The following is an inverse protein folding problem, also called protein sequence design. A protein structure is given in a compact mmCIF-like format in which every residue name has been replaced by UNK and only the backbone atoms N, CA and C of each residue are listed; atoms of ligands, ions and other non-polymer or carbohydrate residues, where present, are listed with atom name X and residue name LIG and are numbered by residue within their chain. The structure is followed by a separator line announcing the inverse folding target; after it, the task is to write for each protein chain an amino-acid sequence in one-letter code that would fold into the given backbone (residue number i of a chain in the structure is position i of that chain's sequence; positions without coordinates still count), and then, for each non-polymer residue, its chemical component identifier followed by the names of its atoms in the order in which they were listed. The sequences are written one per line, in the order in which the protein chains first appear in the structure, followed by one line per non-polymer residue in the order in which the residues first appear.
data_IF_566525839337
#
_entry.id   IF_566525839337
#
_cell.length_a   1.000
_cell.length_b   1.000
_cell.length_c   1.000
_cell.angle_alpha   90.00
_cell.angle_beta   90.00
_cell.angle_gamma   90.00
#
_symmetry.space_group_name_H-M   'P 1'
#
loop_
_entity.id
_entity.type
_entity.pdbx_description
1 polymer ?
#
# COMPACT_ATOMS: atom_id res chain seq x y z
N UNK A 1 31.51 21.55 -96.01
CA UNK A 1 31.12 22.54 -95.30
C UNK A 1 29.28 22.96 -94.92
N UNK A 2 28.81 22.67 -93.08
CA UNK A 2 27.82 22.62 -92.84
C UNK A 2 27.40 21.89 -92.25
N UNK A 3 28.06 20.57 -91.16
CA UNK A 3 27.26 19.72 -90.59
C UNK A 3 25.74 20.53 -89.72
N UNK A 4 24.51 20.02 -89.33
CA UNK A 4 23.50 20.08 -88.75
C UNK A 4 23.49 19.51 -87.48
N UNK A 5 23.40 20.38 -86.38
CA UNK A 5 23.14 19.46 -85.07
C UNK A 5 21.64 20.16 -84.59
N UNK A 6 20.68 19.57 -84.07
CA UNK A 6 19.94 20.69 -83.30
C UNK A 6 20.23 20.88 -81.80
N UNK A 7 20.26 22.25 -80.70
CA UNK A 7 20.34 22.41 -79.97
C UNK A 7 19.05 23.06 -79.56
N UNK A 8 18.56 21.88 -78.24
CA UNK A 8 17.49 22.82 -77.45
C UNK A 8 17.54 23.79 -76.65
N UNK A 9 16.22 24.51 -76.96
CA UNK A 9 15.95 25.86 -76.36
C UNK A 9 14.53 26.12 -75.58
N UNK A 10 14.43 25.81 -74.65
CA UNK A 10 13.50 26.31 -73.68
C UNK A 10 12.54 27.48 -73.91
N UNK A 11 11.56 27.39 -73.73
CA UNK A 11 10.64 28.44 -73.83
C UNK A 11 9.30 28.39 -73.35
N UNK A 12 9.10 29.16 -72.03
CA UNK A 12 7.99 28.90 -71.12
C UNK A 12 7.15 29.99 -72.06
N UNK A 13 5.74 29.17 -71.74
CA UNK A 13 4.48 30.09 -71.68
C UNK A 13 3.71 29.91 -70.09
N UNK A 14 4.09 30.90 -69.50
CA UNK A 14 3.61 31.88 -68.24
C UNK A 14 1.97 32.62 -68.76
N UNK A 15 1.05 32.34 -68.38
CA UNK A 15 0.75 32.67 -66.80
C UNK A 15 -1.36 32.24 -66.63
N UNK A 16 -1.54 32.47 -65.36
CA UNK A 16 -2.85 32.69 -65.12
C UNK A 16 -3.83 31.63 -64.04
N UNK A 17 -3.21 31.31 -63.10
CA UNK A 17 -4.37 31.22 -61.67
C UNK A 17 -6.16 31.03 -62.34
N UNK A 18 -6.19 29.42 -61.34
CA UNK A 18 -7.13 29.75 -60.43
C UNK A 18 -8.71 29.08 -60.53
N UNK A 19 -8.48 27.78 -59.85
CA UNK A 19 -9.79 27.32 -59.09
C UNK A 19 -9.39 25.80 -59.03
N UNK A 20 -9.23 25.51 -57.53
CA UNK A 20 -9.16 23.96 -57.06
C UNK A 20 -10.17 23.34 -57.14
N UNK A 21 -10.13 21.80 -57.66
CA UNK A 21 -11.44 21.07 -57.51
C UNK A 21 -10.32 19.61 -57.06
N UNK A 22 -9.89 19.30 -55.95
CA UNK A 22 -9.65 18.35 -55.49
C UNK A 22 -10.17 16.43 -55.54
N UNK A 23 -9.68 16.13 -55.90
CA UNK A 23 -10.25 14.99 -56.28
C UNK A 23 -9.86 14.53 -55.04
N UNK A 24 -10.73 13.83 -53.78
CA UNK A 24 -10.26 13.83 -52.86
C UNK A 24 -10.07 12.03 -52.57
N UNK A 25 -8.45 11.59 -52.03
CA UNK A 25 -8.45 10.16 -52.24
C UNK A 25 -9.37 10.35 -50.84
N UNK A 26 -9.79 9.58 -51.13
CA UNK A 26 -11.18 8.61 -49.91
C UNK A 26 -10.00 7.96 -48.96
N UNK A 27 -9.83 8.50 -47.65
CA UNK A 27 -8.79 7.74 -46.85
C UNK A 27 -9.48 6.36 -46.55
N UNK A 28 -8.82 5.41 -47.21
CA UNK A 28 -9.14 3.98 -46.66
C UNK A 28 -8.40 3.81 -45.49
N UNK A 29 -10.50 4.22 -44.73
CA UNK A 29 -10.76 3.39 -43.25
C UNK A 29 -9.88 2.28 -43.60
N UNK A 30 -8.82 2.12 -42.91
CA UNK A 30 -8.03 0.72 -42.38
C UNK A 30 -9.29 -0.06 -41.85
N UNK A 31 -9.75 -0.84 -42.34
CA UNK A 31 -10.71 -2.25 -41.49
C UNK A 31 -10.13 -2.64 -40.57
N UNK A 32 -10.65 -2.76 -39.61
CA UNK A 32 -10.28 -3.39 -38.71
C UNK A 32 -10.50 -5.51 -38.66
N UNK A 33 -8.95 -5.41 -38.45
CA UNK A 33 -9.05 -6.62 -39.06
C UNK A 33 -7.22 -7.00 -38.38
N UNK A 34 -6.82 -6.20 -37.81
CA UNK A 34 -5.52 -6.37 -36.76
C UNK A 34 -6.14 -6.65 -35.36
N UNK A 35 -7.34 -6.88 -34.77
CA UNK A 35 -8.01 -7.18 -33.67
C UNK A 35 -7.62 -7.96 -32.90
N UNK A 36 -7.50 -9.54 -33.81
CA UNK A 36 -6.86 -10.49 -32.91
C UNK A 36 -5.87 -10.83 -32.59
N UNK A 37 -4.67 -9.79 -33.52
CA UNK A 37 -3.46 -9.84 -33.20
C UNK A 37 -3.12 -9.43 -31.59
N UNK A 38 -3.93 -7.95 -31.82
CA UNK A 38 -3.49 -6.66 -30.42
C UNK A 38 -4.07 -7.62 -29.14
N UNK A 39 -5.46 -7.91 -29.64
CA UNK A 39 -6.14 -9.22 -28.13
C UNK A 39 -5.08 -9.66 -27.94
N UNK A 40 -4.64 -10.69 -28.83
CA UNK A 40 -4.03 -12.27 -28.56
C UNK A 40 -1.98 -11.37 -27.93
N UNK A 41 -1.65 -10.51 -28.01
CA UNK A 41 -0.50 -9.65 -27.14
C UNK A 41 -0.50 -9.49 -26.11
N UNK A 42 -2.23 -8.89 -26.36
CA UNK A 42 -2.39 -8.10 -25.27
C UNK A 42 -2.48 -8.63 -23.76
N UNK A 43 -3.37 -9.76 -24.14
CA UNK A 43 -3.67 -10.96 -23.18
C UNK A 43 -2.44 -12.19 -22.58
N UNK A 44 -1.57 -12.13 -23.78
CA UNK A 44 -0.22 -12.72 -23.68
C UNK A 44 0.47 -11.95 -22.32
N UNK A 45 0.52 -10.49 -22.67
CA UNK A 45 1.74 -9.81 -21.96
C UNK A 45 1.02 -9.91 -20.68
N UNK A 46 -0.58 -9.59 -20.38
CA UNK A 46 -1.23 -9.57 -18.94
C UNK A 46 -0.96 -11.03 -18.63
N UNK A 47 -1.37 -12.16 -18.73
CA UNK A 47 -1.16 -13.58 -18.53
C UNK A 47 -0.01 -13.11 -17.83
N UNK A 48 1.34 -13.11 -18.93
CA UNK A 48 2.81 -13.35 -18.24
C UNK A 48 2.65 -12.21 -16.72
N UNK A 49 2.22 -11.02 -17.20
CA UNK A 49 2.23 -10.34 -15.89
C UNK A 49 1.76 -11.04 -14.44
N UNK A 50 0.47 -11.42 -14.40
CA UNK A 50 -0.19 -11.93 -13.48
C UNK A 50 0.43 -13.40 -13.20
N UNK A 51 1.16 -13.87 -14.06
CA UNK A 51 2.08 -15.09 -13.66
C UNK A 51 3.13 -15.22 -12.62
N UNK A 52 3.84 -14.15 -12.91
CA UNK A 52 4.95 -12.88 -12.21
C UNK A 52 4.48 -12.19 -10.83
N UNK A 53 3.40 -11.86 -11.06
CA UNK A 53 2.58 -11.10 -9.67
C UNK A 53 2.59 -12.23 -8.76
N UNK A 54 2.09 -13.15 -9.45
CA UNK A 54 1.30 -14.25 -8.04
C UNK A 54 2.40 -15.07 -7.32
N UNK A 55 3.53 -15.84 -8.68
CA UNK A 55 4.79 -16.24 -8.16
C UNK A 55 5.68 -15.26 -7.34
N UNK A 56 5.99 -14.00 -7.51
CA UNK A 56 6.44 -13.12 -6.56
C UNK A 56 5.36 -12.70 -5.03
N UNK A 57 4.21 -12.91 -5.12
CA UNK A 57 3.38 -13.19 -3.91
C UNK A 57 3.76 -14.29 -3.48
N UNK A 58 3.62 -14.82 -3.52
CA UNK A 58 3.84 -16.81 -2.88
C UNK A 58 5.69 -16.52 -2.16
N UNK A 59 6.72 -16.31 -3.11
CA UNK A 59 7.52 -15.87 -2.48
C UNK A 59 7.72 -15.00 -1.55
N UNK A 60 7.46 -14.20 -1.63
CA UNK A 60 7.63 -12.79 -0.52
C UNK A 60 6.42 -12.88 0.94
N UNK A 61 5.70 -13.80 0.63
CA UNK A 61 4.75 -14.08 1.92
C UNK A 61 5.72 -15.28 2.51
N UNK A 62 6.45 -16.07 2.00
CA UNK A 62 7.17 -16.93 2.93
C UNK A 62 8.22 -15.87 3.68
N UNK A 63 8.75 -14.99 3.44
CA UNK A 63 9.88 -13.88 3.55
C UNK A 63 8.44 -13.02 4.90
N UNK A 64 7.31 -13.15 4.32
CA UNK A 64 6.98 -11.59 5.71
C UNK A 64 6.19 -12.66 6.57
N UNK A 65 5.44 -13.81 6.35
CA UNK A 65 5.13 -14.80 7.46
C UNK A 65 6.12 -15.35 8.36
N UNK A 66 7.38 -15.42 7.94
CA UNK A 66 8.50 -15.64 8.75
C UNK A 66 8.68 -14.76 10.30
N UNK A 67 8.78 -15.75 11.56
CA UNK A 67 8.68 -15.48 13.11
C UNK A 67 9.53 -14.00 12.89
N UNK A 68 11.09 -14.09 12.72
CA UNK A 68 11.59 -12.81 13.00
C UNK A 68 11.25 -11.46 12.66
N UNK A 69 10.89 -11.64 10.89
CA UNK A 69 10.01 -10.94 9.72
C UNK A 69 8.78 -9.81 11.29
N UNK A 70 8.06 -10.65 11.04
CA UNK A 70 6.94 -10.24 11.78
C UNK A 70 6.86 -9.69 13.52
N UNK A 71 7.94 -10.21 14.47
CA UNK A 71 8.24 -9.85 15.51
C UNK A 71 8.97 -8.42 15.70
N UNK A 72 9.41 -8.34 14.43
CA UNK A 72 10.60 -6.86 14.44
C UNK A 72 9.72 -5.61 13.83
N UNK A 73 9.05 -6.11 12.58
CA UNK A 73 8.60 -5.26 11.47
C UNK A 73 6.53 -4.95 11.39
N UNK A 74 6.47 -3.76 11.53
CA UNK A 74 4.88 -3.98 11.01
C UNK A 74 5.38 -3.87 9.64
N UNK A 75 4.13 -5.34 9.68
CA UNK A 75 3.49 -5.77 8.05
C UNK A 75 2.89 -4.96 7.48
N UNK A 76 2.34 -4.05 7.93
CA UNK A 76 1.49 -3.12 6.88
C UNK A 76 2.14 -1.79 6.09
N UNK A 77 3.61 -1.79 6.82
CA UNK A 77 4.34 -0.78 6.02
C UNK A 77 5.07 -1.27 5.54
N UNK A 78 6.04 -2.20 6.08
CA UNK A 78 7.23 -2.69 5.49
C UNK A 78 6.92 -3.41 4.14
N UNK A 79 5.63 -4.63 3.95
CA UNK A 79 5.23 -4.92 2.80
C UNK A 79 5.28 -4.80 1.80
N UNK A 80 4.67 -3.31 1.20
CA UNK A 80 4.53 -2.58 0.09
C UNK A 80 6.19 -2.13 -0.19
N UNK A 81 6.75 -1.64 0.53
CA UNK A 81 8.31 -1.16 0.40
C UNK A 81 8.88 -2.41 -0.41
N UNK A 82 8.89 -3.58 0.80
CA UNK A 82 10.27 -4.98 0.21
C UNK A 82 9.66 -4.98 -1.31
N UNK A 83 8.10 -5.47 -1.11
CA UNK A 83 7.39 -5.72 -2.65
C UNK A 83 8.32 -5.13 -4.16
N UNK A 84 7.67 -3.57 -3.67
CA UNK A 84 8.32 -3.06 -4.78
C UNK A 84 9.69 -2.89 -5.02
N UNK A 85 10.43 -3.12 -3.95
CA UNK A 85 12.13 -2.80 -4.35
C UNK A 85 12.27 -4.43 -5.07
N UNK A 86 11.77 -5.39 -4.81
CA UNK A 86 11.63 -6.78 -5.47
C UNK A 86 11.26 -6.71 -6.61
N UNK A 87 10.05 -6.05 -6.73
CA UNK A 87 9.34 -6.07 -8.13
C UNK A 87 10.14 -5.08 -9.65
N UNK A 88 10.82 -4.06 -8.47
CA UNK A 88 11.82 -3.19 -9.43
C UNK A 88 13.01 -3.82 -9.90
N UNK A 89 13.97 -4.66 -8.98
CA UNK A 89 15.03 -5.73 -9.09
C UNK A 89 14.61 -6.47 -10.37
N UNK A 90 13.48 -7.34 -10.69
CA UNK A 90 12.91 -8.13 -11.44
C UNK A 90 12.93 -7.37 -12.91
N UNK A 91 11.82 -6.47 -12.79
CA UNK A 91 12.07 -5.67 -13.67
C UNK A 91 13.14 -5.19 -14.13
N UNK A 92 14.38 -4.55 -13.60
CA UNK A 92 15.31 -4.18 -14.55
C UNK A 92 16.21 -5.27 -14.45
N UNK A 93 16.35 -6.64 -14.32
CA UNK A 93 17.01 -7.51 -14.23
C UNK A 93 16.66 -8.33 -15.40
N UNK A 94 15.35 -8.98 -15.22
CA UNK A 94 15.39 -8.74 -16.78
C UNK A 94 14.03 -8.35 -18.12
N UNK A 95 14.36 -6.89 -17.86
CA UNK A 95 13.89 -6.15 -18.61
C UNK A 95 12.89 -6.40 -19.05
N UNK A 96 11.85 -6.56 -18.14
CA UNK A 96 10.65 -6.65 -17.77
C UNK A 96 9.48 -5.85 -18.15
N UNK A 97 9.43 -4.82 -19.46
CA UNK A 97 8.58 -4.24 -19.66
C UNK A 97 6.74 -4.50 -20.15
N UNK A 98 6.36 -4.55 -19.48
CA UNK A 98 4.65 -4.90 -19.88
C UNK A 98 4.16 -3.90 -20.42
N UNK A 99 4.47 -2.42 -19.87
CA UNK A 99 3.19 -1.43 -19.90
C UNK A 99 4.13 -0.86 -21.59
N UNK A 100 5.70 -1.14 -21.45
CA UNK A 100 5.81 -0.61 -23.08
C UNK A 100 5.01 -1.35 -23.97
N UNK A 101 5.04 -2.49 -23.76
CA UNK A 101 4.57 -3.89 -25.31
C UNK A 101 3.18 -3.57 -24.96
N UNK A 102 2.45 -3.15 -24.28
CA UNK A 102 0.93 -3.17 -24.39
C UNK A 102 1.02 -1.63 -25.56
N UNK A 103 1.56 -0.22 -24.47
CA UNK A 103 1.36 0.87 -25.83
C UNK A 103 1.92 0.97 -27.07
N UNK A 104 3.00 -0.15 -27.62
CA UNK A 104 3.48 -0.66 -28.70
C UNK A 104 2.82 -0.90 -29.26
N UNK A 105 1.57 -1.83 -28.64
CA UNK A 105 0.55 -2.89 -29.21
C UNK A 105 -0.40 -2.06 -29.41
N UNK A 106 -0.73 -0.82 -29.14
CA UNK A 106 -1.83 0.23 -29.45
C UNK A 106 -1.02 1.40 -30.76
N UNK A 107 -0.08 0.89 -30.71
CA UNK A 107 0.29 2.51 -31.63
C UNK A 107 1.10 3.37 -31.32
N UNK A 108 1.47 3.26 -29.47
CA UNK A 108 1.90 4.42 -29.39
C UNK A 108 3.38 4.38 -29.46
N UNK A 109 4.20 5.78 -29.31
CA UNK A 109 6.03 5.45 -29.60
C UNK A 109 6.20 5.46 -28.21
N UNK A 110 8.09 4.99 -27.97
CA UNK A 110 8.57 4.54 -27.21
C UNK A 110 9.47 5.59 -26.47
N UNK A 111 9.82 6.63 -27.52
CA UNK A 111 11.16 7.37 -27.63
C UNK A 111 10.80 8.07 -26.03
N UNK A 112 11.36 7.93 -25.14
CA UNK A 112 11.70 8.46 -24.03
C UNK A 112 11.05 7.71 -22.65
N UNK A 113 9.78 6.65 -22.74
CA UNK A 113 9.26 6.52 -22.13
C UNK A 113 10.01 5.45 -20.99
N UNK A 114 10.66 4.82 -21.46
CA UNK A 114 11.44 3.43 -20.84
C UNK A 114 10.79 3.48 -19.16
N UNK A 115 11.75 4.23 -18.50
CA UNK A 115 11.95 4.50 -17.32
C UNK A 115 10.77 4.22 -16.59
N UNK A 116 9.82 5.41 -17.21
CA UNK A 116 8.33 5.44 -16.56
C UNK A 116 7.45 4.12 -16.86
N UNK A 117 7.71 3.35 -17.90
CA UNK A 117 6.64 1.90 -18.07
C UNK A 117 6.99 1.19 -17.10
N UNK A 118 8.90 1.03 -17.30
CA UNK A 118 9.41 0.22 -16.06
C UNK A 118 8.56 0.12 -14.65
N UNK A 119 8.71 1.55 -14.04
CA UNK A 119 8.73 1.61 -13.25
C UNK A 119 6.95 1.36 -12.76
N UNK A 120 6.11 1.78 -13.84
CA UNK A 120 4.64 1.01 -13.47
C UNK A 120 4.10 0.16 -13.52
N UNK A 121 5.21 -0.76 -14.78
CA UNK A 121 5.52 -2.40 -14.27
C UNK A 121 5.57 -2.70 -13.17
N UNK A 122 6.72 -2.30 -12.36
CA UNK A 122 7.27 -2.89 -11.14
C UNK A 122 6.12 -2.44 -10.06
N UNK A 123 5.49 -1.14 -10.43
CA UNK A 123 4.31 -1.06 -9.44
C UNK A 123 3.13 -2.01 -9.40
N UNK A 124 2.62 -2.04 -10.65
CA UNK A 124 1.76 -3.53 -10.58
C UNK A 124 2.05 -4.55 -10.61
N UNK A 125 3.10 -5.23 -10.57
CA UNK A 125 3.59 -6.38 -9.72
C UNK A 125 3.76 -6.11 -8.06
N UNK A 126 4.18 -5.22 -7.58
CA UNK A 126 4.77 -5.09 -6.02
C UNK A 126 2.91 -5.30 -5.45
N UNK A 127 2.19 -4.33 -6.32
CA UNK A 127 0.16 -4.05 -5.67
C UNK A 127 -0.23 -5.11 -6.21
N UNK A 128 0.24 -7.08 -6.99
CA UNK A 128 -0.02 -7.81 -7.26
C UNK A 128 -1.22 -8.20 -6.97
N UNK A 129 -1.41 -8.35 -5.36
CA UNK A 129 -2.57 -9.13 -4.87
C UNK A 129 -3.71 -8.44 -4.15
N UNK A 130 -3.57 -7.05 -3.83
CA UNK A 130 -4.67 -6.20 -3.80
C UNK A 130 -5.56 -5.84 -5.04
N UNK A 131 -5.26 -5.64 -5.84
CA UNK A 131 -5.82 -5.05 -7.14
C UNK A 131 -6.80 -6.45 -7.84
N UNK A 132 -5.85 -7.54 -8.18
CA UNK A 132 -6.92 -8.88 -8.49
C UNK A 132 -7.64 -9.26 -7.50
N UNK A 133 -6.99 -9.03 -6.16
CA UNK A 133 -8.27 -9.59 -4.65
C UNK A 133 -9.81 -8.57 -4.97
N UNK A 134 -9.60 -7.14 -5.49
CA UNK A 134 -10.43 -6.27 -5.30
C UNK A 134 -11.42 -6.26 -6.74
N UNK A 135 -10.34 -7.34 -7.41
CA UNK A 135 -11.09 -6.79 -8.89
C UNK A 135 -12.22 -8.24 -8.43
N UNK A 136 -11.85 -9.17 -7.81
CA UNK A 136 -12.38 -10.19 -7.55
C UNK A 136 -13.78 -10.28 -6.76
N UNK A 137 -13.19 -9.00 -5.13
CA UNK A 137 -14.21 -8.87 -4.83
C UNK A 137 -15.71 -7.97 -5.31
N UNK A 138 -14.84 -7.04 -6.78
CA UNK A 138 -16.01 -6.53 -7.34
C UNK A 138 -16.74 -6.90 -8.24
N UNK A 139 -15.85 -8.57 -8.54
CA UNK A 139 -16.87 -9.16 -9.49
C UNK A 139 -17.73 -10.80 -8.63
N UNK A 140 -17.57 -10.24 -7.06
CA UNK A 140 -18.31 -11.10 -6.40
C UNK A 140 -17.59 -12.59 -6.39
N UNK A 141 -17.08 -12.78 -6.88
CA UNK A 141 -16.09 -14.46 -6.74
C UNK A 141 -15.54 -14.73 -5.22
N UNK A 142 -15.36 -13.27 -4.68
CA UNK A 142 -15.09 -13.60 -2.93
C UNK A 142 -15.80 -12.40 -2.30
N UNK A 143 -16.55 -13.19 -1.39
CA UNK A 143 -17.04 -12.47 -0.26
C UNK A 143 -16.11 -11.13 0.60
N UNK A 144 -15.99 -10.15 0.56
CA UNK A 144 -15.25 -9.49 1.51
C UNK A 144 -15.07 -10.21 2.65
N UNK A 145 -13.25 -10.82 2.56
CA UNK A 145 -12.32 -11.04 3.81
C UNK A 145 -12.18 -9.27 4.23
N UNK A 146 -12.74 -8.96 4.82
CA UNK A 146 -12.07 -7.84 5.99
C UNK A 146 -11.16 -6.57 5.24
N UNK A 147 -11.63 -5.71 4.27
CA UNK A 147 -10.81 -4.58 4.03
C UNK A 147 -11.64 -3.55 5.25
N UNK A 148 -12.14 -4.32 5.75
CA UNK A 148 -12.49 -3.12 7.31
C UNK A 148 -10.99 -3.57 8.02
N UNK A 149 -10.44 -2.55 8.46
CA UNK A 149 -9.26 -2.04 9.48
C UNK A 149 -9.68 -3.01 10.50
N UNK A 150 -9.15 -4.06 10.47
CA UNK A 150 -9.33 -5.01 11.51
C UNK A 150 -8.63 -4.11 12.98
N UNK A 151 -8.37 -2.75 13.03
CA UNK A 151 -8.34 -2.32 14.60
C UNK A 151 -8.90 -0.85 14.47
N UNK A 152 -10.37 -0.73 13.84
CA UNK A 152 -11.58 -0.31 13.39
C UNK A 152 -12.60 -0.55 14.78
N UNK A 153 -12.88 -0.07 15.85
CA UNK A 153 -13.91 -0.55 16.70
C UNK A 153 -15.16 -1.26 15.79
N UNK A 154 -15.80 -2.22 16.11
CA UNK A 154 -17.02 -2.55 15.77
C UNK A 154 -17.74 -1.52 16.46
N UNK A 155 -18.94 -1.34 15.75
CA UNK A 155 -20.03 -0.03 15.67
C UNK A 155 -20.33 -0.23 17.15
N UNK A 156 -20.55 -1.05 17.89
CA UNK A 156 -21.46 -1.69 19.37
C UNK A 156 -20.15 -1.32 19.96
N UNK A 157 -18.71 -1.40 19.99
CA UNK A 157 -18.10 -1.51 20.77
C UNK A 157 -17.43 0.23 21.03
N UNK A 158 -15.90 0.36 21.95
CA UNK A 158 -15.31 1.68 22.05
C UNK A 158 -13.91 0.78 22.35
N UNK A 159 -12.71 1.12 21.56
CA UNK A 159 -11.63 0.99 21.54
C UNK A 159 -10.70 1.54 22.45
N UNK A 160 -10.14 1.27 23.18
CA UNK A 160 -8.86 2.05 24.17
C UNK A 160 -7.78 1.20 24.21
N UNK A 161 -6.83 2.11 23.49
CA UNK A 161 -5.37 1.99 23.40
C UNK A 161 -4.07 2.68 24.77
N UNK A 162 -3.43 2.33 25.42
CA UNK A 162 -2.70 3.01 26.27
C UNK A 162 -1.12 1.97 25.90
N UNK A 163 -0.09 3.67 26.21
CA UNK A 163 1.05 3.73 26.42
C UNK A 163 1.10 3.81 27.39
N UNK A 164 1.86 3.55 28.24
CA UNK A 164 2.33 3.23 29.44
C UNK A 164 4.05 4.19 29.20
N UNK A 165 4.02 5.37 29.82
CA UNK A 165 5.20 6.24 30.05
C UNK A 165 6.28 6.27 31.46
N UNK A 166 7.28 5.65 31.17
CA UNK A 166 8.24 6.11 32.82
C UNK A 166 8.15 7.21 33.22
N UNK A 167 7.49 7.60 34.56
CA UNK A 167 7.41 8.82 35.36
C UNK A 167 8.92 9.50 35.16
N UNK A 168 10.14 8.83 35.39
CA UNK A 168 11.80 9.00 35.61
C UNK A 168 12.30 7.44 34.36
N UNK A 169 13.60 8.13 33.40
CA UNK A 169 14.22 7.22 32.85
C UNK A 169 14.98 6.15 33.37
N UNK A 170 15.10 6.40 34.65
CA UNK A 170 15.74 5.26 35.99
C UNK A 170 14.66 4.67 36.43
N UNK A 171 13.17 4.60 35.75
CA UNK A 171 12.68 3.71 36.93
C UNK A 171 12.79 2.52 36.19
N UNK A 172 12.81 1.38 37.93
CA UNK A 172 12.67 -0.11 37.25
C UNK A 172 11.33 -1.02 37.19
N UNK A 173 11.19 -1.17 35.90
CA UNK A 173 9.73 -1.53 35.72
C UNK A 173 9.27 -3.09 35.06
N UNK A 174 9.57 -3.86 35.67
CA UNK A 174 9.29 -5.64 35.39
C UNK A 174 7.87 -5.97 34.52
N UNK A 175 7.00 -4.87 34.91
CA UNK A 175 5.79 -5.10 33.95
C UNK A 175 4.90 -3.83 34.63
N UNK A 176 3.58 -3.33 33.52
CA UNK A 176 2.82 -2.64 34.18
C UNK A 176 1.47 -3.10 33.46
N UNK A 177 0.11 -3.33 34.86
CA UNK A 177 -0.88 -4.28 34.43
C UNK A 177 -2.13 -2.79 33.89
N UNK A 178 -2.59 -2.42 32.98
CA UNK A 178 -3.62 -2.09 32.28
C UNK A 178 -5.28 -2.22 32.66
N UNK A 179 -5.59 -1.56 34.06
CA UNK A 179 -6.98 -1.77 34.97
C UNK A 179 -8.17 -0.99 34.16
N UNK A 180 -8.81 -1.39 33.98
CA UNK A 180 -10.36 -0.79 33.58
C UNK A 180 -11.06 -0.47 34.73
N UNK A 181 -11.80 0.29 35.44
CA UNK A 181 -12.49 0.37 36.43
C UNK A 181 -14.04 0.72 35.71
N UNK A 182 -15.11 0.22 35.67
CA UNK A 182 -16.75 0.08 35.31
C UNK A 182 -16.86 0.98 36.04
N UNK A 183 -18.25 1.64 35.59
CA UNK A 183 -18.95 2.73 36.30
C UNK A 183 -19.81 1.92 38.20
N UNK A 184 -19.49 0.93 37.77
CA UNK A 184 -20.01 -0.07 39.57
C UNK A 184 -18.62 0.19 40.38
N UNK A 185 -17.61 0.85 39.97
CA UNK A 185 -16.79 0.73 40.96
C UNK A 185 -15.68 -0.63 40.70
N UNK A 186 -15.83 -1.47 39.85
CA UNK A 186 -15.23 -3.23 39.61
C UNK A 186 -13.87 -2.59 38.80
N UNK A 187 -13.18 -3.07 39.54
CA UNK A 187 -11.54 -3.21 38.66
C UNK A 187 -11.12 -4.14 37.95
N UNK A 188 -11.06 -4.30 36.29
CA UNK A 188 -10.87 -5.65 35.58
C UNK A 188 -9.53 -5.22 34.88
N UNK A 189 -8.70 -6.25 35.03
CA UNK A 189 -7.35 -6.62 34.37
C UNK A 189 -7.39 -6.40 33.00
N UNK A 190 -7.64 -5.69 31.84
CA UNK A 190 -7.49 -5.63 30.38
C UNK A 190 -6.31 -6.11 29.93
N UNK A 191 -5.19 -5.80 30.39
CA UNK A 191 -3.66 -7.03 29.98
C UNK A 191 -2.79 -5.98 30.42
N UNK A 192 -1.83 -6.50 30.09
CA UNK A 192 -0.26 -6.35 30.76
C UNK A 192 0.72 -5.61 29.27
N UNK A 193 1.50 -4.85 29.76
CA UNK A 193 2.33 -4.77 29.04
C UNK A 193 4.08 -4.86 29.68
N UNK A 194 5.06 -5.38 28.93
CA UNK A 194 6.47 -5.47 29.51
C UNK A 194 7.14 -4.58 29.85
N UNK A 195 7.96 -4.47 31.04
CA UNK A 195 8.45 -3.59 31.47
C UNK A 195 9.62 -2.96 30.58
N UNK A 196 10.39 -4.21 29.85
CA UNK A 196 11.50 -3.24 28.55
C UNK A 196 10.79 -2.79 27.89
N UNK A 197 9.15 -2.92 27.18
CA UNK A 197 8.88 -2.01 26.35
C UNK A 197 8.18 -0.62 27.04
N UNK A 198 8.30 -0.81 28.36
CA UNK A 198 7.58 1.07 28.34
C UNK A 198 8.67 1.72 28.46
N UNK A 199 8.01 3.14 27.70
CA UNK A 199 8.72 4.63 27.70
C UNK A 199 9.12 4.29 26.06
N UNK A 200 8.80 3.54 25.06
CA UNK A 200 9.09 3.03 23.49
C UNK A 200 8.48 4.40 22.89
N UNK A 201 8.92 5.63 22.38
CA UNK A 201 8.54 6.88 21.89
C UNK A 201 7.37 6.35 20.77
N UNK A 202 6.23 6.68 20.78
CA UNK A 202 5.59 6.50 19.42
C UNK A 202 5.67 7.24 17.94
N UNK A 203 6.18 8.04 17.83
CA UNK A 203 6.52 9.46 17.69
C UNK A 203 8.01 9.14 16.40
N UNK A 204 8.67 8.38 16.33
CA UNK A 204 10.13 8.42 15.85
C UNK A 204 9.38 7.77 14.06
N UNK A 205 10.37 7.85 12.89
CA UNK A 205 10.23 7.17 12.47
C UNK A 205 10.31 5.86 12.25
N UNK A 206 11.06 4.92 13.23
CA UNK A 206 10.93 3.42 13.56
C UNK A 206 10.04 2.96 14.42
N UNK A 207 8.94 3.71 14.55
CA UNK A 207 7.38 3.43 15.10
C UNK A 207 6.67 2.60 13.90
N UNK A 208 7.33 3.64 12.41
CA UNK A 208 6.37 3.15 11.42
C UNK A 208 6.63 2.25 10.91
N UNK A 209 7.98 1.15 11.28
CA UNK A 209 8.44 0.11 10.17
C UNK A 209 8.72 -0.98 11.53
N UNK A 210 8.53 -0.61 12.74
CA UNK A 210 9.00 -1.84 13.73
C UNK A 210 7.45 -1.61 14.57
N UNK A 211 7.25 -2.90 14.90
CA UNK A 211 5.88 -3.17 16.11
C UNK A 211 6.10 -2.47 17.34
N UNK A 212 5.05 -1.71 17.54
CA UNK A 212 4.88 -1.08 19.13
C UNK A 212 4.86 -2.00 20.61
N UNK A 213 5.75 -3.04 20.73
CA UNK A 213 5.94 -3.38 21.55
C UNK A 213 5.44 -2.80 23.29
N UNK A 214 5.44 -1.52 23.29
CA UNK A 214 5.60 -0.65 24.33
C UNK A 214 3.98 -0.02 24.27
N UNK A 215 2.81 -0.57 23.61
CA UNK A 215 1.49 0.14 23.38
C UNK A 215 0.86 -1.46 24.02
N UNK A 216 -0.24 -1.00 24.26
CA UNK A 216 -1.14 -2.04 24.87
C UNK A 216 -3.14 -1.26 23.99
N UNK A 217 -3.78 -2.72 23.15
CA UNK A 217 -2.94 -3.62 22.55
C UNK A 217 -1.57 -3.49 22.01
N UNK A 218 -0.86 -4.20 21.34
CA UNK A 218 0.30 -4.22 20.37
C UNK A 218 -0.45 -4.07 19.41
N UNK A 219 -1.52 -3.80 18.84
CA UNK A 219 -2.02 -3.86 17.44
C UNK A 219 -3.58 -3.17 18.13
N UNK A 220 -4.35 -2.11 17.30
CA UNK A 220 -5.20 -1.50 16.97
C UNK A 220 -6.20 -1.04 18.78
N UNK A 221 -6.89 -1.28 19.03
CA UNK A 221 -7.09 -1.37 20.48
C UNK A 221 -7.98 -1.92 21.35
N UNK A 222 -8.43 -2.17 22.42
CA UNK A 222 -9.16 -3.08 23.72
C UNK A 222 -10.49 -2.87 23.53
N UNK A 223 -10.95 -3.49 23.45
CA UNK A 223 -12.53 -3.63 22.86
C UNK A 223 -13.50 -3.72 24.34
N UNK A 224 -13.88 -2.45 24.73
CA UNK A 224 -14.79 -2.08 25.69
C UNK A 224 -16.06 -1.86 25.59
N UNK A 225 -17.25 -2.19 26.27
CA UNK A 225 -18.84 -1.80 25.75
C UNK A 225 -18.91 -0.52 26.49
N UNK A 226 -19.31 0.42 25.67
CA UNK A 226 -19.74 1.87 25.58
C UNK A 226 -20.19 1.92 26.77
N UNK A 227 -19.56 3.14 27.79
CA UNK A 227 -20.11 3.51 29.20
C UNK A 227 -19.00 4.46 30.23
N UNK A 228 -19.66 4.63 31.14
CA UNK A 228 -18.56 5.11 31.76
C UNK A 228 -17.37 4.45 32.47
N UNK A 229 -15.96 4.73 32.05
CA UNK A 229 -14.83 4.02 32.30
C UNK A 229 -14.13 4.62 33.26
N UNK A 230 -13.11 4.39 33.61
CA UNK A 230 -11.55 5.02 34.07
C UNK A 230 -10.39 4.10 34.18
N UNK A 231 -9.30 4.45 33.82
CA UNK A 231 -8.26 3.97 33.25
C UNK A 231 -7.12 4.20 34.26
N UNK A 232 -6.75 3.22 35.30
CA UNK A 232 -5.76 3.43 35.41
C UNK A 232 -4.10 1.93 35.40
N UNK A 233 -2.81 2.48 35.38
CA UNK A 233 -1.92 1.88 35.23
C UNK A 233 -1.22 1.38 36.57
N UNK A 234 -1.04 0.59 36.95
CA UNK A 234 -0.40 -0.19 37.89
C UNK A 234 0.77 -1.01 37.21
N UNK A 235 2.38 -0.30 37.65
CA UNK A 235 3.60 -0.54 37.17
C UNK A 235 4.13 -1.77 38.37
N UNK A 236 4.76 -2.55 38.02
CA UNK A 236 5.43 -3.77 39.46
C UNK A 236 6.88 -3.50 38.98
N UNK A 237 7.71 -3.37 40.01
CA UNK A 237 9.22 -3.42 39.87
C UNK A 237 9.68 -4.60 39.93
N UNK A 238 10.93 -5.07 39.71
CA UNK A 238 11.46 -6.11 40.37
C UNK A 238 11.55 -6.95 41.02
N UNK A 239 11.47 -6.26 42.42
CA UNK A 239 10.94 -6.09 44.08
C UNK A 239 9.58 -6.77 44.10
N UNK A 240 8.62 -6.49 43.41
CA UNK A 240 7.37 -6.83 43.49
C UNK A 240 6.87 -5.79 44.16
N UNK A 241 7.44 -4.45 43.69
CA UNK A 241 6.64 -3.34 44.74
C UNK A 241 6.00 -2.58 43.57
N UNK A 242 5.03 -2.69 43.85
CA UNK A 242 3.65 -1.82 42.80
C UNK A 242 3.14 -0.33 42.66
N UNK A 243 3.50 0.59 41.90
CA UNK A 243 2.80 1.71 41.90
C UNK A 243 2.17 1.89 40.92
N UNK A 244 1.39 2.91 41.04
CA UNK A 244 0.28 3.09 40.36
C UNK A 244 0.20 4.51 40.01
N UNK A 245 -0.42 4.86 38.67
CA UNK A 245 -0.65 6.35 37.64
C UNK A 245 -1.58 6.76 38.37
N UNK A 246 -1.97 7.84 37.83
CA UNK A 246 -2.94 8.77 37.87
C UNK A 246 -3.84 8.06 36.80
N UNK A 247 -5.41 8.10 38.02
CA UNK A 247 -6.62 7.66 36.98
C UNK A 247 -6.79 8.61 36.25
N UNK A 248 -7.40 8.30 34.72
CA UNK A 248 -7.75 8.90 34.04
C UNK A 248 -9.78 8.65 33.99
N UNK A 249 -10.19 9.72 34.16
CA UNK A 249 -11.51 9.45 34.04
C UNK A 249 -12.36 9.49 35.47
N UNK A 250 -13.64 9.06 35.55
CA UNK A 250 -14.45 8.95 34.75
C UNK A 250 -14.80 9.72 33.52
N UNK A 251 -14.96 8.80 32.49
CA UNK A 251 -15.36 9.25 31.09
C UNK A 251 -16.45 8.40 30.82
N UNK A 252 -17.04 9.08 30.16
CA UNK A 252 -18.44 8.47 29.35
C UNK A 252 -17.92 7.42 27.71
N UNK A 253 -17.64 6.46 27.26
CA UNK A 253 -17.08 5.93 26.24
C UNK A 253 -18.57 5.46 25.25
N UNK A 254 -18.67 6.35 23.86
CA UNK A 254 -19.82 6.08 22.88
C UNK A 254 -18.80 5.16 21.62
N UNK A 255 -19.74 4.43 21.35
CA UNK A 255 -19.56 3.36 20.26
C UNK A 255 -19.08 4.17 19.51
N UNK A 256 -18.38 2.92 19.14
CA UNK A 256 -17.32 3.55 17.47
C UNK A 256 -15.88 4.25 18.07
N UNK A 257 -15.73 4.94 19.53
CA UNK A 257 -15.12 5.69 20.03
C UNK A 257 -13.54 5.10 20.25
N UNK A 258 -12.31 5.73 19.64
CA UNK A 258 -11.10 5.47 19.64
C UNK A 258 -10.68 6.32 20.67
N UNK A 259 -10.12 5.76 21.05
CA UNK A 259 -9.10 7.12 22.31
C UNK A 259 -7.67 6.12 22.34
N UNK A 260 -6.90 6.78 22.46
CA UNK A 260 -5.26 6.54 22.70
C UNK A 260 -5.09 7.08 23.94
N UNK A 261 -4.63 6.52 24.65
CA UNK A 261 -4.05 7.21 25.94
C UNK A 261 -2.61 7.10 25.95
N UNK A 262 -1.96 8.01 26.67
CA UNK A 262 -0.30 8.37 27.07
C UNK A 262 -0.10 8.52 28.91
N UNK A 263 -0.33 7.76 29.60
CA UNK A 263 -0.16 7.32 30.52
C UNK A 263 1.28 7.52 31.52
N UNK A 264 1.42 8.08 32.14
CA UNK A 264 2.99 8.65 32.94
C UNK A 264 2.61 7.15 34.26
N UNK A 265 3.62 6.16 34.23
CA UNK A 265 3.57 5.34 35.40
C UNK A 265 4.66 5.05 36.65
#
# INVERSE_FOLDING_TARGET
MALALPVAGAMAQVDSSGAATGAAAVPQVATMAGGSNIYDASVAALTKLAMIAVILEQALALIFDWKPFRETFDRSAVKPIVSFLFAGAIVHEFGLDVVATLIKAYGGDQDGIGIVSKLVTALVLAGGSGGINRILQRMGVRSNLNLKDDNAPPPTMAFVSVVPMPKSAKCDIACVTVVGIDSAGTSHSLGTVAGPSVGRDPTGWRAFFLQEKGRFPTDGGFALTPGQWSIRLDATDSSGTVSSSTIWGPYQLDAGAQIDLTIKV
#
